data_IF_321813267472
#
_entry.id   IF_321813267472
#
_cell.length_a   1.000
_cell.length_b   1.000
_cell.length_c   1.000
_cell.angle_alpha   90.00
_cell.angle_beta   90.00
_cell.angle_gamma   90.00
#
_symmetry.space_group_name_H-M   'P 1'
#
loop_
_entity.id
_entity.type
_entity.pdbx_description
1 polymer ?
#
# COMPACT_ATOMS: atom_id res chain seq x y z
N UNK A 1 87.05 -38.59 20.50
CA UNK A 1 86.48 -37.38 18.91
C UNK A 1 85.88 -38.23 17.87
N UNK A 2 84.68 -38.25 18.04
CA UNK A 2 83.59 -37.82 18.88
C UNK A 2 82.42 -38.54 18.51
N UNK A 3 81.33 -39.01 19.00
CA UNK A 3 80.50 -39.98 19.01
C UNK A 3 79.20 -39.35 18.26
N UNK A 4 78.34 -39.25 17.36
CA UNK A 4 77.38 -38.30 17.18
C UNK A 4 76.14 -39.67 17.50
N UNK A 5 75.03 -38.98 18.65
CA UNK A 5 74.25 -39.45 18.81
C UNK A 5 72.93 -38.89 18.02
N UNK A 6 71.94 -39.81 17.53
CA UNK A 6 70.63 -39.67 16.62
C UNK A 6 70.04 -39.40 18.14
N UNK A 7 69.30 -38.01 18.07
CA UNK A 7 67.88 -38.17 18.73
C UNK A 7 66.48 -37.97 17.60
N UNK A 8 65.88 -38.95 17.62
CA UNK A 8 64.34 -39.07 16.95
C UNK A 8 63.60 -38.40 17.72
N UNK A 9 62.82 -37.32 17.56
CA UNK A 9 61.89 -36.88 17.70
C UNK A 9 60.43 -37.41 16.98
N UNK A 10 59.76 -37.90 17.87
CA UNK A 10 57.78 -38.25 17.67
C UNK A 10 57.80 -37.20 17.84
N UNK A 11 56.91 -36.98 16.67
CA UNK A 11 55.74 -36.00 16.75
C UNK A 11 54.21 -36.37 16.79
N UNK A 12 53.29 -36.08 18.16
CA UNK A 12 52.19 -36.13 18.12
C UNK A 12 51.28 -35.00 17.61
N UNK A 13 50.33 -36.12 16.40
CA UNK A 13 49.57 -35.78 15.71
C UNK A 13 48.49 -35.44 16.24
N UNK A 14 47.76 -33.94 17.08
CA UNK A 14 47.02 -33.74 17.87
C UNK A 14 45.63 -33.47 16.10
N UNK A 15 44.88 -34.13 16.40
CA UNK A 15 43.58 -34.67 15.68
C UNK A 15 42.51 -33.65 16.65
N UNK A 16 42.42 -32.43 16.49
CA UNK A 16 41.29 -31.10 16.42
C UNK A 16 39.80 -31.68 15.74
N UNK A 17 39.36 -32.89 16.33
CA UNK A 17 37.97 -33.19 15.98
C UNK A 17 37.21 -31.49 16.00
N UNK A 18 37.31 -30.68 14.94
CA UNK A 18 35.98 -29.70 14.90
C UNK A 18 34.99 -30.45 14.96
N UNK A 19 34.31 -30.27 16.18
CA UNK A 19 32.56 -30.08 16.31
C UNK A 19 32.06 -29.50 14.78
N UNK A 20 31.76 -29.81 13.41
CA UNK A 20 30.41 -29.47 12.77
C UNK A 20 29.37 -29.52 13.04
N UNK A 21 28.94 -28.20 14.33
CA UNK A 21 27.57 -28.27 14.67
C UNK A 21 26.90 -27.78 13.52
N UNK A 22 25.25 -28.38 13.20
CA UNK A 22 24.73 -27.96 12.24
C UNK A 22 24.47 -26.17 12.05
N UNK A 23 24.90 -26.03 10.94
CA UNK A 23 25.29 -24.23 10.36
C UNK A 23 23.49 -24.05 10.85
N UNK A 24 23.27 -23.59 11.47
CA UNK A 24 21.85 -22.84 11.57
C UNK A 24 21.89 -21.84 10.30
N UNK A 25 20.95 -22.11 9.92
CA UNK A 25 20.44 -21.47 8.47
C UNK A 25 19.77 -20.71 8.66
N UNK A 26 20.56 -19.20 8.51
CA UNK A 26 20.64 -17.71 9.07
C UNK A 26 18.62 -18.11 8.17
N UNK A 27 17.59 -17.96 9.11
CA UNK A 27 16.07 -17.65 8.25
C UNK A 27 15.96 -16.84 7.25
N UNK A 28 15.93 -16.72 5.83
CA UNK A 28 16.03 -15.86 4.54
C UNK A 28 14.80 -15.10 5.00
N UNK A 29 14.99 -13.37 5.27
CA UNK A 29 14.26 -12.59 5.71
C UNK A 29 12.93 -12.89 4.52
N UNK A 30 11.78 -12.76 5.14
CA UNK A 30 10.29 -12.68 4.41
C UNK A 30 10.22 -11.46 3.69
N UNK A 31 10.31 -11.73 2.39
CA UNK A 31 10.03 -11.13 1.11
C UNK A 31 8.73 -10.43 0.84
N UNK A 32 7.66 -10.69 1.77
CA UNK A 32 6.33 -9.91 1.32
C UNK A 32 6.11 -8.84 2.02
N UNK A 33 5.57 -8.12 0.71
CA UNK A 33 5.47 -6.99 0.91
C UNK A 33 3.75 -6.95 0.57
N UNK A 34 3.51 -5.56 1.82
CA UNK A 34 1.85 -4.92 1.48
C UNK A 34 2.17 -3.49 1.31
N UNK A 35 1.11 -2.85 0.92
CA UNK A 35 0.69 -1.48 1.00
C UNK A 35 -0.59 -1.04 1.72
N UNK A 36 -0.17 -1.26 3.08
CA UNK A 36 -2.12 -0.56 3.82
C UNK A 36 -1.64 0.70 3.28
N UNK A 37 -3.12 1.54 3.44
CA UNK A 37 -3.35 2.88 3.40
C UNK A 37 -4.01 3.09 5.09
N UNK A 38 -4.45 4.58 5.08
CA UNK A 38 -4.78 4.56 6.46
C UNK A 38 -5.95 6.10 5.70
N UNK A 39 -7.23 5.56 6.19
CA UNK A 39 -8.07 6.43 6.07
C UNK A 39 -8.24 7.61 6.81
N UNK A 40 -7.84 8.88 6.28
CA UNK A 40 -7.85 10.03 7.09
C UNK A 40 -8.90 10.66 7.49
N UNK A 41 -9.20 10.94 8.56
CA UNK A 41 -10.53 11.82 9.39
C UNK A 41 -10.86 12.67 8.05
N UNK A 42 -12.15 13.05 7.77
CA UNK A 42 -12.43 14.29 7.25
C UNK A 42 -12.42 15.21 8.29
N UNK A 43 -12.27 16.61 7.94
CA UNK A 43 -12.86 18.01 8.97
C UNK A 43 -13.85 18.23 8.76
N UNK A 44 -14.61 19.34 8.75
CA UNK A 44 -16.18 19.63 8.86
C UNK A 44 -16.88 18.62 8.13
N UNK A 45 -17.95 17.70 9.07
CA UNK A 45 -18.72 17.00 8.54
C UNK A 45 -19.74 17.92 7.54
N UNK A 46 -20.27 17.23 6.03
CA UNK A 46 -20.51 18.35 5.21
C UNK A 46 -22.62 18.48 5.60
N UNK A 47 -23.05 18.53 6.83
CA UNK A 47 -24.38 18.56 7.23
C UNK A 47 -25.37 17.92 5.72
N UNK A 48 -26.78 18.39 5.38
CA UNK A 48 -27.52 17.71 4.37
C UNK A 48 -27.03 18.38 3.35
N UNK A 49 -27.16 17.29 2.41
CA UNK A 49 -26.63 17.44 0.93
C UNK A 49 -27.39 16.71 -0.04
N UNK A 50 -27.72 17.24 -1.11
CA UNK A 50 -28.31 16.79 -2.76
C UNK A 50 -27.37 16.38 -3.35
N UNK A 51 -27.61 14.61 -3.62
CA UNK A 51 -25.98 13.88 -4.63
C UNK A 51 -27.13 13.80 -6.08
N UNK A 52 -26.78 13.80 -6.96
CA UNK A 52 -26.67 12.96 -8.05
C UNK A 52 -26.18 11.50 -8.31
N UNK A 53 -26.70 11.05 -9.32
CA UNK A 53 -26.06 9.84 -9.50
C UNK A 53 -23.99 10.25 -9.83
N UNK A 54 -23.56 9.60 -9.13
CA UNK A 54 -21.87 9.42 -9.70
C UNK A 54 -21.11 10.72 -8.03
N UNK A 55 -22.49 11.26 -7.48
CA UNK A 55 -21.44 12.39 -6.90
C UNK A 55 -21.21 11.14 -4.94
N UNK A 56 -20.47 12.13 -4.29
CA UNK A 56 -20.17 10.94 -3.19
C UNK A 56 -20.61 11.95 -1.85
N UNK A 57 -21.40 11.04 -1.27
CA UNK A 57 -21.72 11.18 0.35
C UNK A 57 -20.54 11.29 0.91
N UNK A 58 -19.31 10.94 1.03
CA UNK A 58 -18.31 11.31 1.99
C UNK A 58 -17.21 10.80 1.20
N UNK A 59 -15.93 11.76 0.80
CA UNK A 59 -14.72 11.74 0.11
C UNK A 59 -13.52 11.86 1.57
N UNK A 60 -12.77 10.40 1.54
CA UNK A 60 -11.73 11.38 2.49
C UNK A 60 -10.23 10.56 2.01
N UNK A 61 -9.08 11.56 2.44
CA UNK A 61 -7.70 10.87 2.03
C UNK A 61 -7.28 9.67 2.50
N UNK A 62 -6.67 8.89 1.80
CA UNK A 62 -5.97 8.12 1.88
C UNK A 62 -4.54 8.21 2.08
N UNK A 63 -3.91 8.28 3.20
CA UNK A 63 -2.17 8.33 3.51
C UNK A 63 -1.69 6.55 3.80
N UNK A 64 -0.21 6.96 3.30
CA UNK A 64 0.28 5.58 3.34
C UNK A 64 0.72 6.07 4.91
N UNK A 65 1.41 4.81 4.87
CA UNK A 65 1.67 4.16 6.54
C UNK A 65 3.04 4.92 6.39
N UNK A 66 3.86 5.44 5.95
CA UNK A 66 5.10 5.83 5.80
C UNK A 66 5.60 6.78 4.77
N UNK A 67 6.32 8.27 4.49
CA UNK A 67 6.99 8.52 3.13
C UNK A 67 7.95 9.18 3.38
N UNK A 68 8.94 8.40 2.79
CA UNK A 68 10.20 8.93 2.73
C UNK A 68 10.13 10.09 1.21
N UNK A 69 11.34 11.12 0.94
CA UNK A 69 11.53 12.01 0.28
C UNK A 69 13.09 11.97 -0.44
N UNK A 70 13.53 12.20 -1.31
CA UNK A 70 14.27 11.87 -1.88
C UNK A 70 15.44 13.30 -1.84
N UNK A 71 16.69 12.89 -1.00
CA UNK A 71 17.50 13.88 -1.02
C UNK A 71 18.60 14.70 -2.51
N UNK A 72 18.28 13.40 -3.02
CA UNK A 72 18.91 13.28 -4.34
C UNK A 72 18.67 12.77 -5.68
N UNK A 73 18.67 13.40 -6.94
CA UNK A 73 17.94 12.31 -8.12
C UNK A 73 18.24 11.06 -7.96
N UNK A 74 17.47 9.93 -8.43
CA UNK A 74 18.01 8.49 -8.43
C UNK A 74 16.91 8.45 -9.86
N UNK A 75 18.21 7.08 -10.22
CA UNK A 75 17.66 6.41 -11.56
C UNK A 75 16.98 4.57 -11.20
N UNK A 76 15.94 4.36 -11.43
CA UNK A 76 15.58 2.98 -11.78
C UNK A 76 15.34 2.39 -13.17
N UNK A 77 16.15 1.93 -13.70
CA UNK A 77 15.98 1.70 -15.50
C UNK A 77 16.19 2.53 -16.49
N UNK A 78 15.26 2.56 -16.95
CA UNK A 78 15.39 4.40 -18.07
C UNK A 78 14.34 5.64 -17.22
N UNK A 79 13.93 5.22 -15.86
CA UNK A 79 13.21 6.72 -15.19
C UNK A 79 14.15 7.13 -14.51
N UNK A 80 14.39 8.20 -14.74
CA UNK A 80 14.93 9.40 -13.48
C UNK A 80 13.71 9.94 -12.29
N UNK A 81 14.00 9.99 -11.38
CA UNK A 81 13.71 10.68 -10.44
C UNK A 81 14.31 11.89 -9.85
N UNK A 82 13.92 13.26 -9.48
CA UNK A 82 14.62 14.08 -9.11
C UNK A 82 14.40 14.56 -7.36
N UNK A 83 15.82 14.91 -7.20
CA UNK A 83 15.51 15.49 -5.52
C UNK A 83 13.82 16.21 -5.22
N UNK A 84 13.38 15.39 -3.81
CA UNK A 84 11.97 15.92 -3.66
C UNK A 84 10.90 15.02 -4.22
N UNK A 85 11.42 14.23 -4.74
CA UNK A 85 10.19 13.25 -5.17
C UNK A 85 9.88 12.02 -4.11
N UNK A 86 8.92 12.14 -3.49
CA UNK A 86 8.19 11.36 -2.41
C UNK A 86 7.80 9.67 -2.48
N UNK A 87 8.54 8.87 -1.61
CA UNK A 87 8.04 7.22 -1.88
C UNK A 87 6.81 6.86 -0.68
N UNK A 88 6.15 6.02 -0.67
CA UNK A 88 5.43 5.66 0.26
C UNK A 88 6.05 4.45 0.90
N UNK A 89 5.74 4.10 2.19
CA UNK A 89 6.83 3.00 2.82
C UNK A 89 5.52 1.87 2.36
N UNK A 90 6.13 0.24 2.27
CA UNK A 90 5.52 -0.54 1.86
C UNK A 90 5.95 -1.45 3.26
N UNK A 91 4.67 -2.03 3.68
CA UNK A 91 5.21 -2.70 5.01
C UNK A 91 5.92 -4.38 4.59
N UNK A 92 7.35 -4.41 5.55
CA UNK A 92 8.21 -5.85 5.00
C UNK A 92 8.09 -5.82 6.35
N UNK A 93 8.77 -7.26 6.30
CA UNK A 93 9.40 -7.98 7.58
C UNK A 93 10.94 -7.68 7.39
N UNK A 94 11.63 -6.59 8.17
CA UNK A 94 13.30 -6.33 8.37
C UNK A 94 13.78 -5.20 7.29
N UNK A 95 13.30 -4.97 6.22
CA UNK A 95 13.81 -4.12 4.95
C UNK A 95 12.58 -2.68 5.24
N UNK A 96 13.72 -1.78 4.83
CA UNK A 96 12.77 -0.18 4.74
C UNK A 96 12.50 -0.39 3.32
N UNK A 97 11.28 -0.56 3.00
CA UNK A 97 11.02 -0.56 1.40
C UNK A 97 9.62 0.73 1.10
N UNK A 98 10.57 1.24 -0.24
CA UNK A 98 9.78 2.52 -0.10
C UNK A 98 9.15 2.47 -2.08
N UNK A 99 7.98 2.42 -2.08
CA UNK A 99 7.58 2.28 -4.00
C UNK A 99 7.28 3.89 -4.18
N UNK A 100 6.99 3.82 -5.26
CA UNK A 100 6.87 5.14 -6.26
C UNK A 100 5.53 5.27 -6.27
N UNK A 101 5.03 6.70 -5.88
CA UNK A 101 3.43 7.20 -5.90
C UNK A 101 2.87 6.71 -7.92
N UNK A 102 1.79 6.42 -7.96
CA UNK A 102 1.53 6.10 -9.09
C UNK A 102 1.86 6.37 -10.23
N UNK A 103 2.06 5.79 -11.53
CA UNK A 103 2.23 6.16 -13.05
C UNK A 103 0.98 5.72 -13.82
N UNK A 104 0.25 6.99 -13.72
CA UNK A 104 -0.40 6.66 -15.24
C UNK A 104 -0.15 5.56 -16.22
N UNK A 105 -1.01 4.16 -16.52
CA UNK A 105 -0.81 3.40 -17.66
C UNK A 105 0.06 2.11 -17.26
N UNK A 106 1.09 2.25 -16.20
CA UNK A 106 1.43 1.03 -15.47
C UNK A 106 1.71 0.26 -14.65
N UNK A 107 0.83 -0.77 -14.57
CA UNK A 107 0.86 -1.84 -13.68
C UNK A 107 2.24 -2.05 -12.71
N UNK A 108 3.63 -1.78 -13.57
CA UNK A 108 4.97 -1.84 -12.61
C UNK A 108 4.85 -0.52 -11.79
N UNK A 109 5.03 -0.54 -10.55
CA UNK A 109 5.35 0.39 -9.58
C UNK A 109 7.00 0.09 -8.94
N UNK A 110 7.99 1.04 -9.19
CA UNK A 110 9.18 0.73 -9.09
C UNK A 110 9.47 0.93 -7.55
N UNK A 111 10.10 0.37 -6.44
CA UNK A 111 10.32 0.40 -5.41
C UNK A 111 11.91 0.32 -5.36
N UNK A 112 12.24 0.99 -4.01
CA UNK A 112 13.69 1.63 -3.72
C UNK A 112 13.58 0.65 -2.09
N UNK A 113 14.42 0.14 -2.03
CA UNK A 113 15.13 -0.74 -0.65
C UNK A 113 16.41 -0.04 -0.07
N UNK A 114 16.47 0.23 1.09
CA UNK A 114 17.02 0.64 2.23
C UNK A 114 17.06 -0.80 3.22
N UNK A 115 18.45 -1.48 2.73
CA UNK A 115 18.22 -3.02 3.89
C UNK A 115 18.94 -2.66 5.07
N UNK A 116 19.59 -1.91 5.24
CA UNK A 116 20.42 -1.65 7.04
C UNK A 116 19.77 -0.61 7.91
N UNK A 117 19.11 0.32 7.04
CA UNK A 117 18.04 1.54 7.55
C UNK A 117 18.97 2.27 8.17
N UNK A 118 19.77 3.00 7.15
CA UNK A 118 20.95 3.83 7.21
C UNK A 118 20.14 5.14 6.85
N UNK A 119 19.53 5.22 6.39
CA UNK A 119 18.86 6.50 5.59
C UNK A 119 19.50 6.69 3.75
N UNK A 120 20.15 5.93 3.21
CA UNK A 120 20.44 5.22 1.71
C UNK A 120 19.71 4.24 1.56
N UNK A 121 19.25 4.45 -0.06
CA UNK A 121 18.99 3.59 -0.97
C UNK A 121 20.25 2.60 -1.36
N UNK A 122 19.79 1.24 -1.38
CA UNK A 122 20.78 0.05 -1.73
C UNK A 122 20.27 -0.50 -2.74
N UNK A 123 19.24 -0.48 -3.35
CA UNK A 123 18.58 -1.29 -4.25
C UNK A 123 17.04 -1.21 -4.64
N UNK A 124 17.23 -1.26 -5.94
CA UNK A 124 15.67 -0.81 -6.64
C UNK A 124 15.50 -2.33 -7.61
N UNK A 125 13.68 -2.56 -7.35
CA UNK A 125 12.83 -3.42 -8.02
C UNK A 125 11.39 -2.85 -8.47
N UNK A 126 11.13 -3.67 -9.50
CA UNK A 126 9.32 -3.06 -9.62
C UNK A 126 8.66 -4.41 -9.28
N UNK A 127 7.44 -3.98 -8.94
CA UNK A 127 6.56 -4.71 -8.70
C UNK A 127 5.37 -5.04 -9.30
N UNK A 128 4.31 -5.50 -9.31
CA UNK A 128 2.67 -5.12 -9.92
C UNK A 128 1.79 -4.88 -9.18
N UNK A 129 1.39 -3.55 -9.27
CA UNK A 129 0.13 -2.88 -8.76
C UNK A 129 -0.96 -3.71 -9.15
N UNK A 130 -1.96 -4.56 -7.94
CA UNK A 130 -2.96 -4.89 -7.94
C UNK A 130 -4.27 -4.52 -8.54
N UNK A 131 -4.02 -2.78 -8.48
CA UNK A 131 -5.43 -2.02 -8.15
C UNK A 131 -5.13 -0.81 -9.44
N UNK A 132 -6.35 -0.52 -10.40
CA UNK A 132 -6.04 0.91 -10.69
C UNK A 132 -6.23 2.03 -10.31
N UNK A 133 -5.22 2.90 -10.07
CA UNK A 133 -6.16 4.62 -9.28
C UNK A 133 -5.36 4.44 -7.94
N UNK A 134 -5.16 3.06 -7.39
CA UNK A 134 -4.49 3.37 -6.26
C UNK A 134 -3.54 2.63 -6.30
N UNK A 135 -2.34 3.03 -5.86
CA UNK A 135 -0.82 1.67 -5.88
C UNK A 135 -1.35 0.67 -4.39
N UNK A 136 -1.75 -0.49 -4.33
CA UNK A 136 -1.66 -1.91 -4.27
C UNK A 136 -0.63 -3.08 -4.42
N UNK A 137 0.16 -3.24 -3.54
CA UNK A 137 1.14 -4.63 -3.58
C UNK A 137 1.00 -5.32 -2.33
N UNK A 138 0.99 -6.95 -2.99
CA UNK A 138 0.67 -7.99 -1.47
C UNK A 138 1.35 -9.10 -2.51
N UNK A 139 2.58 -8.87 -2.42
CA UNK A 139 2.95 -9.99 -2.89
C UNK A 139 4.41 -10.10 -2.36
N UNK A 140 5.78 -11.35 -2.59
CA UNK A 140 6.81 -11.08 -2.55
C UNK A 140 7.82 -10.34 -3.71
N UNK A 141 8.36 -9.48 -3.43
CA UNK A 141 9.59 -8.84 -4.34
C UNK A 141 10.77 -9.79 -4.82
N UNK A 142 11.00 -9.67 -5.76
CA UNK A 142 11.78 -10.35 -6.59
C UNK A 142 13.12 -10.76 -5.85
N UNK A 143 13.92 -11.39 -6.21
CA UNK A 143 15.73 -11.76 -5.52
C UNK A 143 16.22 -11.11 -6.42
N UNK A 144 16.18 -10.80 -7.83
CA UNK A 144 17.23 -10.36 -9.10
C UNK A 144 17.08 -8.77 -8.56
N UNK A 145 17.36 -8.02 -7.79
CA UNK A 145 17.47 -6.18 -7.23
C UNK A 145 18.48 -6.25 -7.98
N UNK A 146 18.39 -4.41 -8.02
CA UNK A 146 19.25 -3.99 -8.93
C UNK A 146 19.95 -3.03 -8.17
N UNK A 147 21.54 -2.71 -7.81
CA UNK A 147 22.01 -1.96 -7.01
C UNK A 147 21.59 -0.49 -7.66
N UNK A 148 21.53 0.57 -6.95
CA UNK A 148 21.30 1.74 -7.30
C UNK A 148 22.28 2.87 -6.62
N UNK A 149 23.19 4.01 -6.74
CA UNK A 149 23.85 4.54 -6.12
C UNK A 149 23.58 5.66 -5.47
N UNK A 150 23.82 6.07 -4.31
CA UNK A 150 23.94 7.36 -3.81
C UNK A 150 22.74 8.13 -3.68
N UNK A 151 21.25 7.40 -2.88
CA UNK A 151 20.17 7.74 -3.02
C UNK A 151 19.32 7.84 -2.14
N UNK A 152 19.88 8.86 -1.10
CA UNK A 152 19.51 9.61 0.26
C UNK A 152 18.15 9.64 0.19
N UNK A 153 17.59 9.54 1.55
CA UNK A 153 16.76 10.10 1.70
C UNK A 153 16.14 10.43 2.98
N UNK A 154 14.79 11.42 2.98
CA UNK A 154 14.41 11.77 4.31
C UNK A 154 13.21 11.44 4.81
N UNK A 155 12.83 10.60 5.58
CA UNK A 155 11.30 10.56 6.13
C UNK A 155 10.68 11.85 6.31
N UNK A 156 9.82 12.03 5.48
CA UNK A 156 8.40 13.09 5.75
C UNK A 156 7.71 13.05 6.62
N UNK A 157 6.53 13.61 7.26
CA UNK A 157 5.35 13.66 7.31
C UNK A 157 4.17 13.20 6.63
N UNK A 158 3.31 12.49 6.67
CA UNK A 158 2.53 11.51 5.20
C UNK A 158 1.80 12.38 4.94
N UNK A 159 1.61 13.60 5.85
CA UNK A 159 0.60 14.43 5.49
C UNK A 159 0.95 15.65 4.44
N UNK A 160 2.12 15.48 4.28
CA UNK A 160 2.87 16.06 3.34
C UNK A 160 2.91 15.26 1.99
N UNK A 161 2.50 14.70 2.09
CA UNK A 161 2.69 13.31 0.73
C UNK A 161 2.05 14.92 -0.52
N UNK A 162 2.38 14.85 -1.66
CA UNK A 162 1.59 15.84 -2.71
C UNK A 162 0.64 14.78 -3.50
N UNK A 163 0.84 13.38 -3.89
CA UNK A 163 -0.37 12.74 -4.69
C UNK A 163 -1.63 12.20 -3.32
N UNK A 164 -2.61 12.98 -4.12
CA UNK A 164 -3.69 12.73 -3.60
C UNK A 164 -4.63 11.44 -3.81
N UNK A 165 -4.58 10.69 -2.98
CA UNK A 165 -5.37 9.38 -2.76
C UNK A 165 -6.74 9.84 -1.99
N UNK A 166 -7.43 9.03 -2.46
CA UNK A 166 -8.99 9.27 -1.76
C UNK A 166 -9.51 7.36 -1.60
N UNK A 167 -10.37 7.23 -0.55
CA UNK A 167 -11.41 6.37 -0.73
C UNK A 167 -12.96 7.28 -0.22
N UNK A 168 -13.89 7.19 -0.74
CA UNK A 168 -15.33 7.28 -0.87
C UNK A 168 -16.43 6.85 -1.26
N UNK A 169 -17.62 7.15 -0.39
CA UNK A 169 -18.51 6.67 -1.32
C UNK A 169 -19.59 7.02 -1.84
N UNK A 170 -19.62 6.50 -2.76
CA UNK A 170 -20.43 7.11 -4.12
C UNK A 170 -22.11 6.40 -3.98
N UNK A 171 -22.81 7.58 -4.55
CA UNK A 171 -24.09 7.11 -4.91
C UNK A 171 -24.15 6.81 -6.44
N UNK A 172 -24.44 5.24 -6.47
CA UNK A 172 -24.52 4.91 -7.78
C UNK A 172 -26.12 5.05 -7.75
N UNK A 173 -26.78 5.64 -9.23
CA UNK A 173 -27.80 5.84 -9.64
C UNK A 173 -28.31 4.54 -10.91
N UNK A 174 -28.40 3.73 -9.99
CA UNK A 174 -28.81 2.08 -11.44
C UNK A 174 -30.17 2.55 -11.71
N UNK A 175 -30.30 2.86 -12.80
CA UNK A 175 -31.67 3.22 -13.31
C UNK A 175 -32.41 1.48 -13.65
N UNK A 176 -33.48 1.99 -12.24
CA UNK A 176 -34.07 0.33 -11.97
C UNK A 176 -35.14 0.77 -11.81
N UNK A 177 -36.31 -0.27 -12.58
CA UNK A 177 -37.62 -0.13 -12.46
C UNK A 177 -38.07 -0.49 -11.13
N UNK A 178 -37.25 -0.82 -10.27
CA UNK A 178 -37.58 -1.26 -9.04
C UNK A 178 -37.30 0.06 -8.29
N UNK A 179 -37.21 1.05 -7.95
CA UNK A 179 -36.73 1.92 -7.34
C UNK A 179 -35.71 1.76 -6.08
N UNK A 180 -34.65 1.58 -6.37
CA UNK A 180 -33.82 0.75 -5.86
C UNK A 180 -32.19 2.19 -5.60
N UNK A 181 -32.17 2.48 -4.22
CA UNK A 181 -30.82 3.41 -4.05
C UNK A 181 -30.01 2.74 -3.79
N UNK A 182 -28.55 2.54 -4.07
CA UNK A 182 -27.29 2.23 -4.08
C UNK A 182 -26.20 2.93 -3.71
N UNK A 183 -25.12 2.56 -2.78
CA UNK A 183 -24.12 3.08 -2.76
C UNK A 183 -22.99 2.25 -2.37
N UNK A 184 -21.70 2.95 -3.16
CA UNK A 184 -20.67 2.03 -3.24
C UNK A 184 -19.07 2.39 -2.33
N UNK A 185 -18.33 1.82 -2.59
CA UNK A 185 -16.95 2.06 -2.06
C UNK A 185 -16.13 1.94 -3.03
N UNK A 186 -15.46 3.89 -3.52
CA UNK A 186 -14.71 4.16 -4.73
C UNK A 186 -13.42 4.66 -4.15
N UNK A 187 -12.54 3.63 -4.73
CA UNK A 187 -10.88 4.58 -4.36
C UNK A 187 -10.01 4.94 -5.49
N UNK A 188 -9.09 5.49 -4.96
CA UNK A 188 -8.24 5.90 -6.42
C UNK A 188 -7.63 7.22 -6.04
N UNK A 189 -7.42 8.04 -7.32
CA UNK A 189 -7.05 9.00 -7.44
C UNK A 189 -8.44 10.19 -8.39
N UNK A 190 -7.87 11.68 -8.20
CA UNK A 190 -8.23 11.78 -9.40
C UNK A 190 -8.20 11.72 -11.01
N UNK A 191 -9.01 12.35 -11.62
CA UNK A 191 -9.83 11.14 -12.96
C UNK A 191 -9.47 9.65 -12.88
N UNK A 192 -8.89 8.45 -12.00
CA UNK A 192 -8.33 7.47 -11.77
C UNK A 192 -9.26 6.83 -10.70
N UNK A 193 -10.45 6.10 -10.95
CA UNK A 193 -10.84 5.72 -9.70
C UNK A 193 -11.26 3.98 -9.92
N UNK A 194 -11.25 2.91 -9.12
CA UNK A 194 -11.99 1.92 -8.78
C UNK A 194 -13.19 1.60 -7.82
N UNK A 195 -13.41 0.43 -8.00
CA UNK A 195 -15.00 0.20 -7.14
C UNK A 195 -14.47 -1.20 -6.42
N UNK A 196 -14.83 -1.28 -5.11
CA UNK A 196 -15.33 -2.82 -4.36
C UNK A 196 -16.42 -2.86 -5.15
N UNK A 197 -16.52 -4.28 -4.89
CA UNK A 197 -17.45 -5.10 -5.74
C UNK A 197 -19.04 -5.83 -4.94
N UNK A 198 -19.17 -4.56 -4.24
CA UNK A 198 -20.75 -5.24 -3.61
C UNK A 198 -21.33 -3.85 -2.96
N UNK A 199 -22.34 -3.23 -3.92
CA UNK A 199 -22.91 -2.16 -3.36
C UNK A 199 -23.81 -2.45 -2.41
N UNK A 200 -24.02 -1.40 -1.27
CA UNK A 200 -25.17 -1.14 -0.09
C UNK A 200 -26.62 -0.71 -0.90
N UNK A 201 -27.42 -1.47 -0.67
CA UNK A 201 -29.04 -0.64 -1.51
C UNK A 201 -30.13 -1.09 -0.60
N UNK A 202 -31.08 -0.48 -1.06
CA UNK A 202 -32.42 -0.44 -0.21
C UNK A 202 -33.30 0.16 -1.04
N UNK A 203 -34.48 -0.20 -0.56
CA UNK A 203 -35.60 -0.14 -1.41
C UNK A 203 -35.91 2.02 -0.93
N UNK A 204 -36.68 2.72 -2.40
CA UNK A 204 -36.68 3.79 -1.82
C UNK A 204 -37.44 4.58 -0.87
N UNK A 205 -38.63 3.34 -0.64
CA UNK A 205 -40.01 3.60 0.58
C UNK A 205 -38.96 3.10 1.94
N UNK A 206 -38.26 2.52 2.12
CA UNK A 206 -37.18 2.75 2.72
C UNK A 206 -36.80 3.84 3.95
N UNK A 207 -36.51 5.12 2.89
CA UNK A 207 -36.37 6.37 3.26
C UNK A 207 -37.82 6.89 4.57
N UNK A 208 -36.92 7.67 5.45
CA UNK A 208 -35.20 7.74 5.69
C UNK A 208 -35.05 6.58 6.41
N UNK A 209 -33.51 6.39 5.83
CA UNK A 209 -32.66 5.20 5.97
C UNK A 209 -31.46 5.25 6.47
N UNK A 210 -31.08 5.33 7.77
CA UNK A 210 -29.48 5.14 8.07
C UNK A 210 -29.04 3.93 7.59
N UNK A 211 -27.48 4.05 7.28
CA UNK A 211 -26.47 2.99 6.59
C UNK A 211 -25.25 3.62 7.32
N UNK A 212 -24.34 2.33 7.80
CA UNK A 212 -23.17 2.73 8.10
C UNK A 212 -22.21 1.18 7.13
N UNK A 213 -21.29 2.16 6.68
CA UNK A 213 -20.23 2.23 5.39
C UNK A 213 -19.13 2.10 5.64
N UNK A 214 -17.72 0.95 5.45
CA UNK A 214 -16.77 1.54 6.61
C UNK A 214 -16.82 2.45 8.18
N UNK A 215 -17.57 2.18 8.86
CA UNK A 215 -17.75 3.14 10.09
C UNK A 215 -18.09 3.99 9.84
N UNK A 216 -18.17 5.23 8.61
CA UNK A 216 -19.22 6.07 8.19
C UNK A 216 -20.87 5.98 8.75
N UNK A 217 -21.31 7.00 9.19
CA UNK A 217 -22.45 6.76 9.42
C UNK A 217 -23.90 8.01 8.94
N UNK A 218 -24.45 7.80 7.76
CA UNK A 218 -24.78 8.50 7.06
C UNK A 218 -26.84 8.17 7.00
N UNK A 219 -27.64 9.18 6.66
CA UNK A 219 -29.01 9.00 6.57
C UNK A 219 -29.20 9.54 5.30
N UNK A 220 -30.04 8.62 4.35
CA UNK A 220 -30.65 8.84 3.24
C UNK A 220 -31.60 9.57 3.46
N UNK A 221 -32.21 10.69 3.22
CA UNK A 221 -33.52 11.56 3.86
C UNK A 221 -34.58 11.05 2.73
N UNK A 222 -33.94 11.47 1.95
CA UNK A 222 -35.34 11.72 0.69
C UNK A 222 -35.07 11.21 -0.74
N UNK A 223 -35.94 11.77 -1.57
CA UNK A 223 -35.52 12.26 -2.94
C UNK A 223 -36.06 13.17 -3.52
N UNK A 224 -35.30 14.45 -4.00
CA UNK A 224 -35.44 15.66 -4.21
C UNK A 224 -35.20 15.89 -5.50
N UNK A 225 -35.97 16.46 -6.74
CA UNK A 225 -35.18 16.55 -7.77
C UNK A 225 -34.60 15.89 -8.51
N UNK A 226 -34.56 14.27 -8.43
CA UNK A 226 -34.19 13.49 -8.97
C UNK A 226 -32.54 13.09 -8.07
N UNK A 227 -32.17 14.09 -6.77
CA UNK A 227 -31.30 14.07 -6.31
C UNK A 227 -31.44 13.48 -5.06
N UNK A 228 -30.26 12.31 -4.68
CA UNK A 228 -30.71 11.61 -2.89
C UNK A 228 -30.26 12.80 -1.83
N UNK A 229 -30.99 13.56 -1.12
CA UNK A 229 -31.18 14.17 -0.06
C UNK A 229 -30.07 12.89 1.06
N UNK A 230 -29.30 13.48 1.57
CA UNK A 230 -28.12 12.95 2.82
C UNK A 230 -27.75 13.67 3.57
N UNK A 231 -28.04 13.31 4.99
CA UNK A 231 -26.84 13.54 6.09
C UNK A 231 -26.14 12.75 6.57
N UNK A 232 -24.65 13.27 6.73
CA UNK A 232 -23.45 12.43 7.25
C UNK A 232 -23.31 12.78 8.50
N UNK A 233 -23.48 11.67 9.69
CA UNK A 233 -23.63 12.17 11.34
C UNK A 233 -22.55 11.72 11.47
N UNK A 234 -20.96 10.55 10.67
CA UNK A 234 -20.35 10.56 11.32
C UNK A 234 -19.57 9.68 10.09
N UNK A 235 -18.26 10.38 10.02
CA UNK A 235 -17.20 9.66 8.91
C UNK A 235 -16.66 8.39 8.66
N UNK A 236 -15.72 7.98 7.67
CA UNK A 236 -14.67 6.69 8.20
C UNK A 236 -13.81 7.07 9.20
N UNK A 237 -14.02 5.90 10.83
CA UNK A 237 -12.25 6.64 11.05
C UNK A 237 -11.53 6.15 10.81
N UNK A 238 -10.11 6.89 11.47
CA UNK A 238 -8.69 6.51 11.44
C UNK A 238 -8.34 4.99 11.30
N UNK A 239 -8.17 4.29 10.07
CA UNK A 239 -8.36 2.71 9.91
C UNK A 239 -7.57 2.10 8.92
N UNK A 240 -6.73 1.11 9.10
CA UNK A 240 -6.20 0.38 7.71
C UNK A 240 -6.78 0.22 6.70
N UNK A 241 -6.64 0.44 5.43
CA UNK A 241 -7.61 0.54 4.27
C UNK A 241 -6.60 -0.47 3.49
N UNK A 242 -7.16 -1.37 2.98
CA UNK A 242 -6.10 -1.96 1.72
C UNK A 242 -7.09 -2.82 1.08
N UNK A 243 -6.87 -2.76 -0.36
CA UNK A 243 -7.86 -3.35 -1.67
C UNK A 243 -7.18 -4.75 -2.15
N UNK A 244 -7.75 -5.90 -1.26
CA UNK A 244 -7.13 -7.25 -2.60
C UNK A 244 -8.13 -7.84 -3.59
N UNK A 245 -7.42 -7.51 -4.25
CA UNK A 245 -8.58 -8.34 -5.77
C UNK A 245 -8.20 -9.76 -5.88
N UNK A 246 -8.85 -10.76 -5.91
CA UNK A 246 -8.95 -12.02 -5.88
C UNK A 246 -9.46 -12.36 -7.45
N UNK A 247 -8.67 -13.18 -8.08
CA UNK A 247 -9.54 -13.77 -9.65
C UNK A 247 -9.81 -15.51 -9.40
N UNK A 248 -10.43 -15.57 -9.35
CA UNK A 248 -11.11 -17.05 -9.54
C UNK A 248 -11.14 -17.86 -10.52
N UNK A 249 -10.37 -18.70 -11.22
CA UNK A 249 -10.44 -19.19 -12.56
C UNK A 249 -11.68 -20.85 -12.13
N UNK A 250 -12.58 -20.47 -12.89
CA UNK A 250 -13.32 -21.74 -12.87
C UNK A 250 -13.05 -22.50 -14.20
N UNK A 251 -12.55 -23.77 -13.69
CA UNK A 251 -12.66 -24.78 -15.15
C UNK A 251 -13.94 -25.64 -15.01
N UNK A 252 -14.85 -25.43 -15.92
CA UNK A 252 -16.16 -25.97 -16.71
C UNK A 252 -15.37 -27.30 -17.16
#
# INVERSE_FOLDING_TARGET
MDGMARIAFVGAALTCAALAGPASGAEEPSRHISTPWIIAPSGALPGERALAGGDFVLKQRLLPMGLAELAGPVTMGSNRFEAGTQFFKAKSDGASIYCRPYVPDKVLVGCLLDSDSDGDFDEWFDVVSQTKGLPSVAQKYTKKRKPVSGAAYRQVPVTSMTDEYFVAIERRNYFNIYSRESFMIVFGREGTTDRLTAPVSFKSAEMPKQLTILGAVFTAVAERDGKMVVTVQRDMPMQPFAVVKTTSYGFY
#
